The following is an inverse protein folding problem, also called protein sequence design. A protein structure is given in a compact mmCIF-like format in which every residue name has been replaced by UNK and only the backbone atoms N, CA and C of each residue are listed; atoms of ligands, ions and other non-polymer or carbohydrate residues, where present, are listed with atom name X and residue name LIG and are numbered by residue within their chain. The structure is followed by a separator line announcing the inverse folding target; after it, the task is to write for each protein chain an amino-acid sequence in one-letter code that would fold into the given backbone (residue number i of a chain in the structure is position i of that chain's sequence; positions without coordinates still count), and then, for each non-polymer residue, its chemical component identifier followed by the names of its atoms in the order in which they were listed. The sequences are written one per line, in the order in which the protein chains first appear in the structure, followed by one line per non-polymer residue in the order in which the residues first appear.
data_IF_457358876634
#
_entry.id   IF_457358876634
#
_cell.length_a   1.000
_cell.length_b   1.000
_cell.length_c   1.000
_cell.angle_alpha   90.00
_cell.angle_beta   90.00
_cell.angle_gamma   90.00
#
_symmetry.space_group_name_H-M   'P 1'
#
loop_
_entity.id
_entity.type
_entity.pdbx_description
1 polymer ?
#
# COMPACT_ATOMS: atom_id res chain seq x y z
N UNK A 1 16.90 44.10 15.97
CA UNK A 1 16.10 44.02 15.33
C UNK A 1 16.21 43.44 13.85
N UNK A 2 16.40 41.95 13.36
CA UNK A 2 16.88 42.31 11.96
C UNK A 2 16.19 42.60 10.83
N UNK A 3 15.74 43.36 9.64
CA UNK A 3 15.45 44.57 9.22
C UNK A 3 14.88 43.47 8.23
N UNK A 4 13.54 43.15 8.38
CA UNK A 4 12.92 42.82 7.19
C UNK A 4 12.97 43.69 5.52
N UNK A 5 13.57 42.61 4.88
CA UNK A 5 13.87 43.13 3.57
C UNK A 5 12.13 42.74 3.04
N UNK A 6 11.98 43.73 2.99
CA UNK A 6 9.93 43.97 2.10
C UNK A 6 10.93 43.65 0.74
N UNK A 7 10.15 42.54 -0.22
CA UNK A 7 10.60 42.52 -1.52
C UNK A 7 9.40 43.19 -2.79
N UNK A 8 8.71 43.15 -1.70
CA UNK A 8 7.59 43.44 -2.96
C UNK A 8 6.24 43.72 -2.15
N UNK A 9 5.23 44.32 -2.34
CA UNK A 9 3.23 44.54 -2.11
C UNK A 9 2.71 43.64 -2.99
N UNK A 10 1.47 42.77 -2.50
CA UNK A 10 0.50 42.70 -3.31
C UNK A 10 -0.53 42.80 -2.45
N UNK A 11 -1.72 43.47 -3.20
CA UNK A 11 -2.85 44.31 -2.12
C UNK A 11 -2.68 45.18 -1.25
N UNK A 12 -2.96 44.51 -0.06
CA UNK A 12 -2.34 44.85 0.99
C UNK A 12 -1.25 44.18 2.39
N UNK A 13 -0.93 43.57 1.40
CA UNK A 13 0.35 42.44 2.16
C UNK A 13 1.64 43.07 1.84
N UNK A 14 2.68 43.42 2.49
CA UNK A 14 4.28 44.08 2.38
C UNK A 14 4.44 42.14 2.18
N UNK A 15 4.95 41.90 1.34
CA UNK A 15 6.20 40.73 1.06
C UNK A 15 7.50 40.56 1.19
N UNK A 16 7.66 39.49 2.51
CA UNK A 16 9.41 39.49 2.80
C UNK A 16 9.98 38.07 2.51
N UNK A 17 11.28 37.95 2.24
CA UNK A 17 11.34 36.68 3.03
C UNK A 17 12.45 36.70 4.20
N UNK A 18 12.36 35.58 4.71
CA UNK A 18 12.90 35.44 6.48
C UNK A 18 13.63 34.26 6.68
N UNK A 19 15.04 34.28 6.76
CA UNK A 19 15.68 33.39 7.33
C UNK A 19 14.69 32.17 8.19
N UNK A 20 14.89 31.08 7.97
CA UNK A 20 14.54 29.88 9.03
C UNK A 20 13.44 29.59 10.22
N UNK A 21 13.12 28.42 10.27
CA UNK A 21 12.27 28.34 11.27
C UNK A 21 10.74 28.20 11.26
N UNK A 22 10.23 28.39 9.72
CA UNK A 22 8.91 27.94 9.80
C UNK A 22 8.79 26.63 8.45
N UNK A 23 7.94 25.57 8.76
CA UNK A 23 7.65 24.03 8.07
C UNK A 23 6.31 24.37 7.47
N UNK A 24 6.38 23.65 6.35
CA UNK A 24 4.89 23.27 5.84
C UNK A 24 4.96 22.12 6.29
N UNK A 25 5.10 21.12 7.14
CA UNK A 25 4.89 19.85 7.47
C UNK A 25 5.34 19.29 9.10
N UNK A 26 4.58 20.75 9.67
CA UNK A 26 5.20 20.23 11.23
C UNK A 26 4.62 18.80 11.55
N UNK A 27 3.59 18.08 10.73
CA UNK A 27 3.23 17.22 11.29
C UNK A 27 4.54 15.92 11.43
N UNK A 28 5.42 15.86 10.75
CA UNK A 28 6.52 15.45 10.56
C UNK A 28 7.16 15.05 11.92
N UNK A 29 7.08 15.30 12.90
CA UNK A 29 7.43 15.51 14.19
C UNK A 29 6.28 14.27 14.79
N UNK A 30 5.65 13.63 14.37
CA UNK A 30 4.83 12.90 14.77
C UNK A 30 5.12 11.08 14.73
N UNK A 31 5.77 11.40 13.02
CA UNK A 31 6.30 9.85 12.57
C UNK A 31 7.50 10.09 12.81
N UNK A 32 8.08 11.09 13.27
CA UNK A 32 9.66 11.12 13.64
C UNK A 32 9.67 10.06 14.81
N UNK A 33 8.58 10.50 15.59
CA UNK A 33 8.10 9.67 17.14
C UNK A 33 8.23 8.64 16.66
N UNK A 34 7.30 7.97 16.15
CA UNK A 34 7.00 6.79 15.66
C UNK A 34 8.23 5.77 15.02
N UNK A 35 8.51 6.22 13.85
CA UNK A 35 9.17 5.56 13.05
C UNK A 35 10.50 4.91 13.99
N UNK A 36 11.30 5.74 14.56
CA UNK A 36 12.36 5.11 15.20
C UNK A 36 12.30 4.37 16.45
N UNK A 37 11.31 4.20 17.15
CA UNK A 37 10.26 2.87 17.82
C UNK A 37 9.95 1.62 16.97
N UNK A 38 9.79 1.81 15.98
CA UNK A 38 9.64 0.49 15.01
C UNK A 38 11.24 -0.01 14.81
N UNK A 39 12.41 0.98 15.16
CA UNK A 39 14.06 0.75 14.99
C UNK A 39 13.77 0.34 13.18
N UNK A 40 13.29 1.12 12.66
CA UNK A 40 13.44 1.04 11.08
C UNK A 40 15.14 1.37 10.51
N UNK A 41 15.68 2.48 10.99
CA UNK A 41 17.02 2.69 10.82
C UNK A 41 17.58 1.63 10.84
N UNK A 42 17.88 1.11 12.47
CA UNK A 42 18.77 0.21 12.94
C UNK A 42 18.14 -1.11 11.93
N UNK A 43 17.56 -1.56 11.64
CA UNK A 43 17.27 -2.57 10.58
C UNK A 43 17.87 -2.25 9.28
N UNK A 44 17.94 -1.06 8.73
CA UNK A 44 17.94 -0.76 7.34
C UNK A 44 19.21 -0.92 7.15
N UNK A 45 20.17 -0.14 8.63
CA UNK A 45 21.91 -0.51 8.18
C UNK A 45 22.63 -1.90 8.86
N UNK A 46 21.26 -2.72 9.74
CA UNK A 46 21.86 -4.00 9.39
C UNK A 46 22.06 -4.71 8.45
N UNK A 47 21.25 -5.04 7.61
CA UNK A 47 20.53 -5.31 6.54
C UNK A 47 21.10 -5.02 4.87
N UNK A 48 21.37 -3.96 4.85
CA UNK A 48 21.08 -2.89 3.90
C UNK A 48 22.93 -2.51 3.07
N UNK A 49 23.63 -2.95 2.37
CA UNK A 49 24.86 -2.81 2.35
C UNK A 49 24.81 -2.41 0.77
N UNK A 50 24.60 -1.52 -0.14
CA UNK A 50 24.56 -0.94 -1.32
C UNK A 50 25.79 -0.14 -1.51
N UNK A 51 26.67 0.42 -1.19
CA UNK A 51 27.44 1.25 -1.24
C UNK A 51 28.86 0.82 -0.60
N UNK A 52 29.63 0.67 -1.81
CA UNK A 52 30.83 0.24 -1.70
C UNK A 52 32.18 0.67 -0.16
N UNK A 53 31.64 1.90 -0.33
CA UNK A 53 32.38 3.08 0.25
C UNK A 53 31.89 3.98 1.41
N UNK A 54 32.20 4.09 2.18
CA UNK A 54 31.62 5.09 3.57
C UNK A 54 31.35 6.29 3.54
N UNK A 55 31.32 6.97 2.33
CA UNK A 55 31.25 8.26 1.79
C UNK A 55 29.61 8.91 1.55
N UNK A 56 29.46 10.29 1.92
CA UNK A 56 28.19 10.65 1.76
C UNK A 56 27.22 9.90 2.44
N UNK A 57 25.46 9.92 2.24
CA UNK A 57 24.52 9.11 3.27
C UNK A 57 24.36 8.34 3.67
N UNK A 58 24.36 7.59 4.57
CA UNK A 58 24.18 5.98 5.47
C UNK A 58 22.71 5.65 4.34
N UNK A 59 22.91 4.39 3.67
CA UNK A 59 21.67 3.34 3.25
C UNK A 59 20.38 4.16 4.63
N UNK A 60 20.54 4.17 5.17
CA UNK A 60 19.21 4.14 6.66
C UNK A 60 18.74 6.29 5.88
N UNK A 61 19.49 6.48 6.01
CA UNK A 61 18.97 7.81 5.71
C UNK A 61 18.74 8.62 4.01
N UNK A 62 19.76 7.32 2.93
CA UNK A 62 18.67 7.52 1.57
C UNK A 62 17.91 6.94 1.30
N UNK A 63 16.74 6.08 2.09
CA UNK A 63 16.35 4.95 2.41
C UNK A 63 14.93 5.58 2.80
N UNK A 64 15.67 6.80 4.42
CA UNK A 64 14.44 7.20 5.21
C UNK A 64 13.83 8.79 4.01
N UNK A 65 14.91 9.02 3.88
CA UNK A 65 15.08 10.83 2.91
C UNK A 65 13.56 9.97 1.46
N UNK A 66 13.67 9.30 0.72
CA UNK A 66 12.46 8.42 -0.30
C UNK A 66 11.53 8.53 0.57
N UNK A 67 11.52 7.90 1.35
CA UNK A 67 10.28 6.69 2.48
C UNK A 67 9.67 8.27 3.19
N UNK A 68 9.88 9.05 3.61
CA UNK A 68 9.62 10.42 4.10
C UNK A 68 9.07 12.26 2.62
N UNK A 69 9.94 11.49 1.37
CA UNK A 69 9.24 11.80 0.67
C UNK A 69 8.01 11.76 -0.14
N UNK A 70 8.08 10.33 -0.12
CA UNK A 70 6.53 9.57 -0.51
C UNK A 70 5.61 9.35 0.14
N UNK A 71 5.77 9.54 1.82
CA UNK A 71 5.18 9.96 3.17
C UNK A 71 4.43 11.44 2.79
N UNK A 72 5.29 12.42 2.58
CA UNK A 72 4.57 13.66 2.21
C UNK A 72 4.03 14.63 0.96
N UNK A 73 4.44 13.12 -0.17
CA UNK A 73 3.01 13.70 -1.50
C UNK A 73 4.42 13.55 -2.44
N UNK A 74 5.40 13.37 -2.19
CA UNK A 74 6.37 13.66 -3.33
C UNK A 74 6.11 12.46 -4.60
N UNK A 75 5.64 12.73 -5.43
CA UNK A 75 6.12 11.83 -6.60
C UNK A 75 7.32 11.45 -7.54
N UNK A 76 7.88 12.36 -7.74
CA UNK A 76 9.38 12.32 -8.19
C UNK A 76 10.61 12.74 -7.43
N UNK A 77 11.58 12.07 -7.65
CA UNK A 77 12.89 11.73 -6.59
C UNK A 77 13.00 13.75 -6.91
N UNK A 78 12.94 14.31 -7.73
CA UNK A 78 13.20 16.07 -7.49
C UNK A 78 12.37 16.73 -6.69
N UNK A 79 11.39 16.20 -6.04
CA UNK A 79 10.04 16.64 -5.18
C UNK A 79 11.56 16.28 -3.77
N UNK A 80 12.08 16.02 -3.61
CA UNK A 80 13.07 15.71 -2.48
C UNK A 80 13.71 17.03 -2.14
N UNK A 81 13.68 17.63 -3.23
CA UNK A 81 14.07 19.48 -3.15
C UNK A 81 13.11 20.62 -2.26
N UNK A 82 11.99 20.16 -2.31
CA UNK A 82 11.14 20.71 -1.42
C UNK A 82 11.65 20.29 0.44
N UNK A 83 11.77 19.03 0.71
CA UNK A 83 12.63 18.79 2.14
C UNK A 83 14.00 19.35 2.29
N UNK A 84 14.83 19.41 1.24
CA UNK A 84 16.00 20.31 1.53
C UNK A 84 15.96 21.65 1.28
N UNK A 85 14.89 22.07 0.63
CA UNK A 85 14.12 23.63 0.88
C UNK A 85 14.15 23.91 2.28
N UNK A 86 13.87 22.96 3.12
CA UNK A 86 12.56 23.07 4.11
C UNK A 86 13.44 22.77 5.65
N UNK A 87 14.44 24.24 5.99
CA UNK A 87 15.62 23.63 7.09
C UNK A 87 14.22 23.06 8.62
N UNK A 88 13.17 23.44 8.57
CA UNK A 88 12.07 23.20 9.92
C UNK A 88 11.81 21.78 9.85
N UNK A 89 11.46 20.94 8.68
CA UNK A 89 11.17 19.34 8.25
C UNK A 89 12.51 18.99 8.65
N UNK A 90 13.65 19.47 8.47
CA UNK A 90 14.79 18.72 8.19
C UNK A 90 14.97 18.19 9.56
N UNK A 91 14.92 19.31 10.58
CA UNK A 91 15.29 19.67 12.17
C UNK A 91 14.02 18.39 12.95
N UNK A 92 12.85 18.41 11.87
CA UNK A 92 11.83 17.34 12.75
C UNK A 92 11.49 15.81 12.53
N UNK A 93 12.47 15.77 11.33
CA UNK A 93 13.17 14.25 10.86
C UNK A 93 14.43 14.12 11.40
N UNK A 94 14.70 14.75 12.35
CA UNK A 94 15.97 14.85 12.62
C UNK A 94 17.43 14.13 11.70
N UNK A 95 17.05 15.14 10.64
CA UNK A 95 18.13 14.85 9.54
C UNK A 95 19.28 15.91 9.24
N UNK A 96 19.95 15.64 9.65
CA UNK A 96 21.15 16.51 9.20
C UNK A 96 21.13 17.31 7.49
N UNK A 97 20.63 16.30 6.86
CA UNK A 97 20.92 16.40 5.34
C UNK A 97 19.82 15.73 4.71
N UNK A 98 18.89 16.03 3.69
CA UNK A 98 18.11 15.30 2.58
C UNK A 98 19.08 15.04 1.19
N UNK A 99 19.17 14.03 0.68
CA UNK A 99 19.80 13.81 -0.39
C UNK A 99 19.59 14.30 -1.33
N UNK A 100 20.41 14.95 -2.71
CA UNK A 100 19.71 15.47 -3.59
C UNK A 100 19.31 14.24 -4.74
N UNK A 101 18.46 14.97 -5.47
CA UNK A 101 17.39 14.32 -6.22
C UNK A 101 18.19 12.97 -7.46
N UNK A 102 19.41 13.69 -7.57
CA UNK A 102 20.90 13.47 -8.27
C UNK A 102 21.25 12.01 -7.53
N UNK A 103 21.73 12.48 -6.32
CA UNK A 103 22.05 11.51 -4.95
C UNK A 103 21.20 10.61 -5.15
N UNK A 104 20.15 10.56 -5.15
CA UNK A 104 18.98 9.39 -4.62
C UNK A 104 19.08 8.55 -5.96
N UNK A 105 19.22 9.64 -7.31
CA UNK A 105 19.17 8.27 -8.19
C UNK A 105 20.13 7.53 -8.95
N UNK A 106 21.41 8.24 -8.11
CA UNK A 106 22.95 7.38 -8.32
C UNK A 106 22.73 6.45 -7.21
N UNK A 107 22.00 6.64 -6.01
CA UNK A 107 21.90 5.50 -5.39
C UNK A 107 21.37 4.59 -5.01
N UNK A 108 19.70 4.56 -6.03
CA UNK A 108 18.65 3.32 -6.55
C UNK A 108 19.66 2.73 -7.40
N UNK A 109 20.04 3.23 -8.70
CA UNK A 109 21.20 2.83 -9.61
C UNK A 109 22.05 2.03 -9.19
N UNK A 110 22.58 1.79 -8.23
CA UNK A 110 23.46 1.05 -7.49
C UNK A 110 22.57 -0.58 -6.70
N UNK A 111 21.44 -0.59 -7.00
CA UNK A 111 20.99 -1.81 -6.78
C UNK A 111 20.75 -3.16 -7.44
N UNK A 112 21.73 -4.35 -7.23
CA UNK A 112 21.39 -5.37 -7.34
C UNK A 112 20.06 -6.30 -7.11
N UNK A 113 20.27 -7.54 -7.44
CA UNK A 113 19.26 -8.43 -6.84
C UNK A 113 19.15 -8.85 -5.49
N UNK A 114 20.76 -8.70 -5.18
CA UNK A 114 21.44 -8.93 -3.48
C UNK A 114 20.35 -7.84 -2.69
N UNK A 115 20.40 -6.59 -2.82
CA UNK A 115 20.27 -5.69 -2.44
C UNK A 115 18.71 -5.36 -2.38
N UNK A 116 18.09 -5.72 -3.36
CA UNK A 116 16.64 -5.89 -3.30
C UNK A 116 16.20 -7.15 -2.60
N UNK A 117 16.85 -8.27 -1.95
CA UNK A 117 16.59 -9.42 -1.48
C UNK A 117 16.76 -8.71 0.43
N UNK A 118 18.00 -8.45 0.08
CA UNK A 118 17.96 -7.25 1.63
C UNK A 118 17.35 -6.25 2.09
N UNK A 119 16.71 -5.53 1.01
CA UNK A 119 15.44 -4.88 1.27
C UNK A 119 13.99 -5.40 1.61
N UNK A 120 13.90 -6.30 0.89
CA UNK A 120 12.81 -7.19 1.26
C UNK A 120 13.36 -7.70 2.83
N UNK A 121 14.35 -8.52 3.59
CA UNK A 121 14.28 -8.83 4.61
C UNK A 121 14.46 -7.74 5.53
N UNK A 122 14.51 -6.30 5.26
CA UNK A 122 14.20 -5.34 6.42
C UNK A 122 12.53 -5.03 6.36
N UNK A 123 12.01 -5.34 5.77
CA UNK A 123 10.27 -5.76 5.47
C UNK A 123 9.95 -6.33 5.98
N UNK A 124 10.69 -7.39 6.45
CA UNK A 124 10.30 -8.94 6.94
C UNK A 124 10.30 -8.85 8.22
N UNK A 125 11.56 -7.76 8.97
CA UNK A 125 12.51 -7.57 10.31
C UNK A 125 11.38 -6.43 11.24
N UNK A 126 10.96 -5.70 10.00
CA UNK A 126 9.86 -4.29 10.65
C UNK A 126 8.31 -4.80 10.89
N UNK A 127 8.15 -5.35 9.66
CA UNK A 127 6.86 -6.57 10.24
C UNK A 127 6.68 -6.99 11.19
N UNK A 128 7.42 -7.97 11.96
CA UNK A 128 7.88 -8.42 13.28
C UNK A 128 8.19 -7.86 14.11
N UNK A 129 8.72 -6.76 14.07
CA UNK A 129 8.37 -5.67 15.64
C UNK A 129 7.14 -5.67 15.54
N UNK A 130 6.28 -5.04 14.68
CA UNK A 130 4.55 -4.74 14.97
C UNK A 130 4.04 -5.88 14.89
N UNK A 131 4.19 -7.18 15.15
CA UNK A 131 3.46 -8.54 15.23
C UNK A 131 2.55 -8.52 16.48
N UNK A 132 3.50 -7.73 17.62
CA UNK A 132 2.85 -8.08 19.02
C UNK A 132 1.77 -7.33 19.33
N UNK A 133 1.31 -6.11 18.45
CA UNK A 133 0.99 -5.06 18.51
C UNK A 133 -0.96 -5.20 17.57
N UNK A 134 -0.51 -6.59 16.88
CA UNK A 134 -1.55 -6.69 15.95
C UNK A 134 -2.85 -7.19 17.03
N UNK A 135 -4.16 -7.25 16.12
CA UNK A 135 -5.15 -7.70 17.07
C UNK A 135 -6.32 -8.78 16.51
N UNK A 136 -5.64 -8.89 15.06
CA UNK A 136 -6.77 -9.88 13.98
C UNK A 136 -6.04 -11.64 14.40
N UNK A 137 -7.14 -12.22 14.75
CA UNK A 137 -6.80 -13.41 14.88
C UNK A 137 -6.84 -14.17 13.13
N UNK A 138 -7.39 -13.21 12.31
CA UNK A 138 -7.43 -13.84 11.11
C UNK A 138 -6.17 -12.88 10.23
N UNK A 139 -5.94 -13.23 8.88
CA UNK A 139 -5.41 -12.97 7.66
C UNK A 139 -5.74 -13.49 6.80
N UNK A 140 -6.75 -12.38 6.39
CA UNK A 140 -7.05 -12.29 4.64
C UNK A 140 -6.28 -11.76 3.57
N UNK A 141 -5.32 -12.51 2.96
CA UNK A 141 -4.52 -12.19 2.37
C UNK A 141 -5.37 -11.74 0.92
N UNK A 142 -5.72 -10.44 0.80
CA UNK A 142 -5.89 -9.65 -0.66
C UNK A 142 -4.74 -9.81 -1.49
N UNK A 143 -4.75 -10.68 -2.83
CA UNK A 143 -4.07 -10.70 -3.66
C UNK A 143 -4.22 -9.91 -5.46
N UNK A 144 -3.34 -9.33 -5.06
CA UNK A 144 -3.59 -8.74 -6.82
C UNK A 144 -2.83 -8.13 -7.36
N UNK A 145 -3.27 -7.78 -8.79
CA UNK A 145 -1.80 -6.74 -9.41
C UNK A 145 -2.41 -5.61 -10.15
N UNK A 146 -1.70 -4.86 -10.50
CA UNK A 146 -1.71 -3.62 -10.98
C UNK A 146 -0.96 -3.14 -12.45
N UNK A 147 -1.36 -2.26 -13.56
CA UNK A 147 -0.40 -1.79 -14.25
C UNK A 147 0.17 -0.85 -13.85
N UNK A 148 1.94 -0.37 -13.77
CA UNK A 148 2.33 0.77 -13.12
C UNK A 148 2.95 1.40 -14.25
N UNK A 149 2.02 2.31 -15.55
CA UNK A 149 2.17 3.01 -16.51
C UNK A 149 3.16 3.54 -16.74
N UNK A 150 4.23 3.47 -17.63
CA UNK A 150 5.52 4.21 -17.36
C UNK A 150 5.08 4.79 -19.01
N UNK A 151 5.60 6.16 -19.11
CA UNK A 151 5.92 6.85 -20.04
C UNK A 151 6.70 6.45 -21.47
N UNK A 152 7.67 5.59 -21.04
CA UNK A 152 8.61 5.01 -21.82
C UNK A 152 8.55 3.61 -21.88
N UNK A 153 8.75 2.95 -22.64
CA UNK A 153 9.45 1.66 -23.07
C UNK A 153 11.15 1.25 -23.02
N UNK A 154 11.31 2.49 -23.05
CA UNK A 154 13.06 2.43 -22.75
C UNK A 154 13.32 1.65 -21.21
N UNK A 155 12.76 1.85 -20.22
CA UNK A 155 13.03 1.42 -19.31
C UNK A 155 13.15 0.15 -18.85
N UNK A 156 14.06 -0.51 -18.08
CA UNK A 156 14.07 -1.86 -18.58
C UNK A 156 13.16 -2.64 -17.82
N UNK A 157 12.95 -3.86 -18.29
CA UNK A 157 11.57 -4.42 -18.14
C UNK A 157 10.22 -3.55 -18.05
N UNK A 158 10.16 -2.43 -18.62
CA UNK A 158 9.14 -1.64 -18.85
C UNK A 158 8.44 -2.67 -20.14
N UNK A 159 7.15 -3.26 -20.38
CA UNK A 159 7.08 -3.76 -21.82
C UNK A 159 5.66 -3.42 -21.62
N UNK A 160 4.92 -3.16 -22.96
CA UNK A 160 3.81 -3.87 -23.25
C UNK A 160 2.88 -5.08 -22.49
N UNK A 161 2.03 -4.45 -21.95
CA UNK A 161 1.06 -5.14 -21.31
C UNK A 161 -0.26 -5.68 -22.02
N UNK A 162 -0.97 -6.37 -20.99
CA UNK A 162 -2.42 -7.34 -22.33
C UNK A 162 -3.50 -6.08 -22.76
N UNK A 163 -3.86 -4.65 -21.82
CA UNK A 163 -4.02 -3.50 -22.42
C UNK A 163 -3.73 -3.24 -23.12
N UNK A 164 -2.43 -3.19 -24.06
CA UNK A 164 -1.35 -2.28 -25.07
C UNK A 164 -0.67 -1.43 -24.37
N UNK A 165 -0.78 -0.64 -22.85
CA UNK A 165 -0.41 0.18 -22.39
C UNK A 165 1.48 -0.71 -21.83
N UNK A 166 2.20 0.71 -21.80
CA UNK A 166 3.54 0.05 -21.46
C UNK A 166 3.66 0.54 -20.13
N UNK A 167 4.46 -0.51 -18.88
CA UNK A 167 4.59 -0.36 -17.92
C UNK A 167 5.53 -1.42 -17.61
N UNK A 168 5.45 -1.73 -16.19
CA UNK A 168 4.97 -2.66 -14.63
C UNK A 168 3.83 -3.52 -14.30
N UNK A 169 4.26 -4.73 -14.41
CA UNK A 169 2.89 -5.38 -13.54
C UNK A 169 3.60 -6.04 -12.46
N UNK A 170 3.19 -4.86 -11.51
CA UNK A 170 3.83 -5.97 -10.03
C UNK A 170 2.55 -6.93 -9.49
N UNK A 171 3.25 -7.94 -8.60
CA UNK A 171 2.02 -8.52 -7.85
C UNK A 171 2.98 -7.82 -6.13
N UNK A 172 1.25 -7.73 -5.57
CA UNK A 172 0.88 -7.66 -4.34
C UNK A 172 -0.12 -8.15 -3.87
N UNK A 173 0.38 -8.23 -2.25
CA UNK A 173 -0.33 -8.82 -1.25
C UNK A 173 -0.85 -8.10 0.11
N UNK A 174 -1.76 -8.21 0.40
CA UNK A 174 -2.23 -7.28 1.30
C UNK A 174 -2.89 -7.77 2.56
N UNK A 175 -2.28 -7.58 3.79
CA UNK A 175 -3.61 -8.43 4.82
C UNK A 175 -4.65 -7.23 5.04
N UNK A 176 -5.99 -8.16 5.00
CA UNK A 176 -7.34 -6.88 4.79
C UNK A 176 -7.14 -6.37 6.45
N UNK A 177 -7.03 -7.33 7.40
CA UNK A 177 -7.96 -6.63 8.50
C UNK A 177 -6.96 -5.74 8.97
N UNK A 178 -5.37 -5.81 8.96
CA UNK A 178 -4.52 -4.80 9.69
C UNK A 178 -4.10 -3.73 8.32
N UNK A 179 -4.57 -3.92 7.00
CA UNK A 179 -4.43 -2.66 6.27
C UNK A 179 -2.72 -2.66 5.86
N UNK A 180 -2.31 -3.64 6.32
CA UNK A 180 -1.43 -3.78 5.82
C UNK A 180 -0.33 -4.76 4.27
N UNK A 181 0.61 -3.53 3.54
CA UNK A 181 1.31 -4.13 2.69
C UNK A 181 2.25 -5.75 2.74
N UNK A 182 1.62 -6.83 2.91
CA UNK A 182 2.74 -7.90 3.48
C UNK A 182 3.77 -7.97 2.01
N UNK A 183 3.87 -8.26 0.95
CA UNK A 183 4.84 -8.07 0.13
C UNK A 183 4.10 -8.02 -1.16
N UNK A 184 5.79 -6.99 -1.88
CA UNK A 184 5.29 -6.48 -2.93
C UNK A 184 6.67 -7.42 -4.17
N UNK A 185 6.03 -7.81 -5.88
CA UNK A 185 6.86 -8.72 -6.32
C UNK A 185 6.65 -7.46 -7.38
N UNK A 186 7.78 -6.61 -8.11
CA UNK A 186 7.67 -5.90 -9.48
C UNK A 186 7.83 -7.10 -10.10
N UNK A 187 7.02 -7.28 -11.30
CA UNK A 187 7.17 -7.79 -12.54
C UNK A 187 7.69 -7.05 -13.88
N UNK A 188 8.00 -7.63 -14.71
CA UNK A 188 7.62 -6.88 -16.48
C UNK A 188 6.25 -6.55 -16.94
N UNK A 189 5.95 -5.45 -17.70
CA UNK A 189 4.95 -5.21 -17.51
C UNK A 189 3.85 -6.38 -18.83
N UNK A 190 4.62 -7.36 -19.64
CA UNK A 190 4.49 -8.38 -20.39
C UNK A 190 4.15 -9.64 -19.27
N UNK A 191 4.39 -9.50 -17.90
CA UNK A 191 3.82 -10.80 -17.59
C UNK A 191 2.34 -10.89 -17.22
N UNK A 192 2.11 -11.96 -17.42
CA UNK A 192 0.60 -12.62 -17.29
C UNK A 192 0.36 -12.61 -15.56
N UNK A 193 -1.04 -12.30 -15.13
CA UNK A 193 -0.82 -12.40 -13.77
C UNK A 193 -0.90 -13.08 -13.08
N UNK A 194 -1.43 -14.54 -13.43
CA UNK A 194 -1.32 -15.74 -12.49
C UNK A 194 0.67 -16.36 -12.58
N UNK A 195 1.49 -15.52 -13.74
CA UNK A 195 2.90 -16.11 -13.98
C UNK A 195 3.34 -16.05 -12.43
N UNK A 196 3.94 -17.15 -12.10
CA UNK A 196 4.82 -17.41 -10.34
C UNK A 196 3.68 -17.10 -9.37
N UNK A 197 2.40 -16.86 -9.20
CA UNK A 197 1.79 -16.42 -8.09
C UNK A 197 1.91 -17.80 -6.96
N UNK A 198 1.97 -18.82 -7.40
CA UNK A 198 2.42 -19.86 -6.27
C UNK A 198 3.62 -19.69 -5.82
N UNK A 199 4.87 -19.54 -6.02
CA UNK A 199 6.01 -18.69 -5.61
C UNK A 199 5.56 -17.51 -4.55
N UNK A 200 4.76 -16.63 -5.27
CA UNK A 200 4.48 -15.26 -4.57
C UNK A 200 4.06 -15.58 -3.28
N UNK A 201 2.63 -16.60 -3.23
CA UNK A 201 1.78 -16.67 -2.17
C UNK A 201 3.16 -17.82 -1.32
N UNK A 202 3.82 -18.26 -1.65
CA UNK A 202 4.79 -19.17 -0.25
C UNK A 202 5.65 -18.07 0.38
N UNK A 203 5.87 -16.98 -0.42
CA UNK A 203 6.70 -15.71 -0.06
C UNK A 203 6.40 -14.56 0.83
N UNK A 204 5.17 -14.63 0.26
CA UNK A 204 3.68 -14.03 1.61
C UNK A 204 3.03 -14.39 2.42
N UNK A 205 3.15 -16.08 2.54
CA UNK A 205 2.96 -16.92 3.79
C UNK A 205 4.12 -17.00 4.99
N UNK A 206 5.03 -16.88 4.54
CA UNK A 206 6.01 -16.31 5.64
C UNK A 206 6.01 -15.21 6.02
N UNK A 207 5.19 -14.32 5.87
CA UNK A 207 5.57 -12.72 6.34
C UNK A 207 3.77 -12.76 7.31
N UNK A 208 3.05 -14.18 7.04
CA UNK A 208 1.65 -14.37 7.79
C UNK A 208 2.14 -15.13 9.37
N UNK A 209 1.74 -14.28 10.84
CA UNK A 209 1.94 -15.30 11.71
C UNK A 209 1.39 -16.57 11.53
N UNK A 210 1.83 -18.10 12.26
CA UNK A 210 1.07 -19.35 12.14
C UNK A 210 -0.13 -19.47 13.00
N UNK A 211 0.23 -18.00 13.91
CA UNK A 211 -0.94 -18.40 15.20
C UNK A 211 -2.37 -17.75 14.36
N UNK A 212 -2.69 -17.11 13.62
CA UNK A 212 -3.89 -16.93 12.55
C UNK A 212 -4.41 -17.55 11.63
N UNK A 213 -5.99 -17.34 11.56
CA UNK A 213 -6.13 -17.93 10.36
C UNK A 213 -5.98 -17.33 9.79
N UNK A 214 -5.39 -18.19 7.91
CA UNK A 214 -5.23 -17.97 7.20
C UNK A 214 -6.27 -18.31 5.69
N UNK A 215 -6.50 -16.72 5.06
CA UNK A 215 -7.61 -16.81 4.60
C UNK A 215 -6.95 -15.89 2.82
N UNK A 216 -7.62 -16.55 1.88
CA UNK A 216 -7.00 -15.85 0.36
C UNK A 216 -7.94 -15.31 -0.54
N UNK A 217 -8.11 -14.02 -0.79
CA UNK A 217 -8.85 -13.55 -1.73
C UNK A 217 -8.50 -12.89 -2.78
N UNK A 218 -8.75 -13.24 -4.33
CA UNK A 218 -8.37 -12.77 -5.29
C UNK A 218 -9.30 -12.80 -6.64
N UNK A 219 -9.25 -12.24 -7.87
CA UNK A 219 -9.81 -11.79 -8.63
C UNK A 219 -9.55 -12.63 -9.99
N UNK A 220 -10.10 -12.85 -10.69
CA UNK A 220 -10.37 -13.80 -11.57
C UNK A 220 -8.97 -14.11 -12.59
N UNK A 221 -7.76 -13.14 -12.95
CA UNK A 221 -6.77 -13.15 -13.12
C UNK A 221 -6.03 -14.05 -12.29
N UNK A 222 -6.05 -14.59 -11.26
CA UNK A 222 -5.30 -15.63 -10.23
C UNK A 222 -6.21 -17.05 -10.45
N UNK A 223 -7.44 -17.10 -11.17
CA UNK A 223 -8.42 -18.08 -11.19
C UNK A 223 -7.78 -19.14 -11.50
N UNK A 224 -6.90 -20.13 -11.04
CA UNK A 224 -6.36 -21.11 -11.79
C UNK A 224 -6.09 -22.79 -10.56
N UNK A 225 -6.31 -24.22 -11.22
CA UNK A 225 -6.48 -25.31 -10.46
C UNK A 225 -4.96 -25.18 -9.39
N UNK A 226 -3.93 -24.69 -10.13
CA UNK A 226 -2.57 -24.80 -9.20
C UNK A 226 -2.81 -23.55 -7.94
N UNK A 227 -3.69 -22.49 -8.38
CA UNK A 227 -3.85 -21.60 -7.19
C UNK A 227 -4.93 -22.20 -5.34
N UNK A 228 -5.78 -23.30 -5.88
CA UNK A 228 -6.59 -23.90 -5.08
C UNK A 228 -6.33 -24.71 -4.83
N UNK A 229 -5.27 -25.53 -4.94
CA UNK A 229 -4.88 -26.98 -4.69
C UNK A 229 -3.50 -25.99 -3.87
N UNK A 230 -2.85 -24.89 -4.37
CA UNK A 230 -2.30 -24.46 -2.90
C UNK A 230 -2.95 -23.88 -1.98
N UNK A 231 -3.57 -23.21 -2.04
CA UNK A 231 -4.80 -23.15 -0.88
C UNK A 231 -4.85 -24.41 -0.04
N UNK A 232 -5.63 -25.18 -0.69
CA UNK A 232 -5.47 -26.57 0.16
C UNK A 232 -4.70 -26.90 0.74
N UNK A 233 -4.05 -27.31 0.13
CA UNK A 233 -2.73 -28.07 0.44
C UNK A 233 -1.86 -27.11 1.46
N UNK A 234 -2.00 -25.60 2.09
CA UNK A 234 -1.56 -24.74 3.35
C UNK A 234 -2.67 -24.95 4.05
N UNK A 235 -3.75 -25.17 3.57
CA UNK A 235 -4.94 -24.95 4.55
C UNK A 235 -5.43 -23.59 5.09
N UNK A 236 -5.50 -22.92 3.87
CA UNK A 236 -6.03 -21.49 3.33
C UNK A 236 -7.25 -21.64 3.43
N UNK A 237 -8.55 -21.43 3.41
CA UNK A 237 -10.05 -20.91 2.83
C UNK A 237 -9.13 -19.95 1.87
N UNK A 238 -10.67 -19.67 0.74
CA UNK A 238 -9.96 -18.85 0.23
C UNK A 238 -11.45 -18.87 -1.00
N UNK A 239 -11.71 -17.39 -1.55
CA UNK A 239 -12.45 -17.33 -2.74
C UNK A 239 -12.11 -16.61 -3.69
N UNK A 240 -12.21 -17.18 -5.14
CA UNK A 240 -11.45 -16.53 -6.32
C UNK A 240 -12.62 -16.37 -7.15
N UNK A 241 -12.80 -15.14 -7.81
CA UNK A 241 -13.38 -15.49 -8.86
C UNK A 241 -13.08 -15.89 -9.94
N UNK A 242 -14.23 -17.02 -10.47
CA UNK A 242 -13.51 -17.60 -11.23
C UNK A 242 -14.14 -16.81 -13.03
N UNK A 243 -13.26 -17.24 -14.23
CA UNK A 243 -13.31 -17.34 -14.88
C UNK A 243 -14.94 -17.43 -15.96
N UNK A 244 -15.28 -16.95 -16.73
CA UNK A 244 -16.59 -16.69 -17.40
C UNK A 244 -16.57 -17.53 -18.46
N UNK A 245 -16.25 -18.57 -18.44
CA UNK A 245 -16.23 -19.49 -19.42
C UNK A 245 -17.96 -20.13 -19.85
N UNK A 246 -18.22 -20.67 -21.13
CA UNK A 246 -19.04 -20.95 -21.41
C UNK A 246 -19.65 -21.73 -20.64
N UNK A 247 -19.21 -22.97 -20.27
CA UNK A 247 -19.81 -24.13 -19.82
C UNK A 247 -20.40 -23.65 -18.34
N UNK A 248 -19.38 -22.75 -17.75
CA UNK A 248 -19.52 -22.72 -16.29
C UNK A 248 -20.78 -21.29 -16.44
N UNK A 249 -20.82 -20.64 -17.39
CA UNK A 249 -22.42 -19.72 -17.78
C UNK A 249 -23.52 -20.22 -17.96
N UNK A 250 -23.06 -21.17 -18.48
CA UNK A 250 -23.95 -21.98 -18.69
C UNK A 250 -25.11 -23.08 -17.68
N UNK A 251 -23.93 -23.59 -16.91
CA UNK A 251 -24.23 -24.31 -15.60
C UNK A 251 -24.91 -22.97 -14.67
N UNK A 252 -24.46 -22.11 -14.70
CA UNK A 252 -25.06 -21.27 -13.57
C UNK A 252 -26.35 -20.44 -14.32
N UNK A 253 -26.19 -19.94 -15.64
CA UNK A 253 -28.12 -19.81 -15.91
C UNK A 253 -29.23 -20.96 -16.16
N UNK A 254 -28.43 -22.04 -15.99
CA UNK A 254 -29.06 -23.23 -15.91
C UNK A 254 -29.71 -23.77 -14.41
N UNK A 255 -29.48 -22.42 -13.38
CA UNK A 255 -30.01 -22.94 -12.23
C UNK A 255 -31.19 -22.46 -11.86
N UNK A 256 -32.54 -23.45 -11.50
CA UNK A 256 -33.48 -23.44 -10.96
C UNK A 256 -34.15 -21.72 -10.12
N UNK A 257 -35.33 -21.03 -10.89
CA UNK A 257 -35.83 -19.81 -9.63
C UNK A 257 -35.87 -19.96 -8.68
N UNK A 258 -36.09 -20.92 -8.23
CA UNK A 258 -35.92 -21.69 -6.63
C UNK A 258 -34.76 -21.58 -5.77
N UNK A 259 -33.41 -21.53 -6.37
CA UNK A 259 -31.94 -21.53 -5.85
C UNK A 259 -31.71 -20.12 -5.52
N UNK A 260 -32.52 -19.22 -6.25
CA UNK A 260 -31.69 -18.19 -6.01
C UNK A 260 -32.44 -17.30 -5.07
N UNK A 261 -31.32 -16.45 -4.03
CA UNK A 261 -31.92 -15.88 -2.85
C UNK A 261 -31.21 -14.20 -3.32
N UNK A 262 -32.44 -13.43 -2.68
CA UNK A 262 -32.32 -12.34 -2.82
C UNK A 262 -30.41 -11.19 -2.01
N UNK A 263 -29.46 -10.37 -2.50
CA UNK A 263 -28.95 -10.24 -1.71
C UNK A 263 -29.04 -9.01 -1.15
N UNK A 264 -29.68 -8.87 0.32
CA UNK A 264 -29.97 -7.12 0.27
C UNK A 264 -29.06 -6.13 0.23
N UNK A 265 -27.76 -6.41 0.74
CA UNK A 265 -26.84 -5.26 0.23
C UNK A 265 -27.06 -4.72 -0.97
N UNK A 266 -27.30 -5.44 -1.96
CA UNK A 266 -27.05 -4.71 -3.38
C UNK A 266 -28.59 -5.28 -4.57
N UNK A 267 -29.13 -3.77 -4.48
CA UNK A 267 -30.32 -3.66 -5.29
C UNK A 267 -30.22 -4.53 -6.60
N UNK A 268 -31.40 -5.38 -7.05
CA UNK A 268 -31.49 -6.25 -8.07
C UNK A 268 -30.50 -7.37 -8.00
N UNK A 269 -29.86 -7.99 -7.11
CA UNK A 269 -28.94 -8.90 -7.31
C UNK A 269 -29.44 -10.16 -6.31
N UNK A 270 -29.34 -11.17 -6.97
CA UNK A 270 -29.30 -13.03 -6.04
C UNK A 270 -28.08 -13.63 -6.09
N UNK A 271 -28.15 -14.24 -5.33
CA UNK A 271 -27.14 -15.63 -5.17
C UNK A 271 -27.44 -17.07 -5.29
N UNK A 272 -26.80 -18.07 -5.89
CA UNK A 272 -27.51 -19.05 -5.88
C UNK A 272 -25.63 -19.63 -5.43
N UNK A 273 -25.65 -21.38 -5.73
CA UNK A 273 -25.07 -22.03 -5.48
C UNK A 273 -24.84 -23.00 -6.48
N UNK A 274 -23.82 -23.95 -6.77
CA UNK A 274 -23.79 -25.50 -7.65
C UNK A 274 -22.43 -25.53 -6.98
N UNK A 275 -22.32 -26.85 -7.41
CA UNK A 275 -20.99 -27.92 -7.71
C UNK A 275 -20.43 -27.88 -9.04
N UNK A 276 -19.50 -27.27 -9.20
CA UNK A 276 -18.63 -27.24 -10.52
C UNK A 276 -17.30 -28.05 -10.73
N UNK A 277 -17.31 -28.87 -11.86
CA UNK A 277 -15.88 -29.13 -11.94
C UNK A 277 -15.21 -28.27 -13.30
N UNK A 278 -14.67 -27.89 -13.29
CA UNK A 278 -14.03 -27.26 -14.45
C UNK A 278 -13.25 -28.31 -14.93
N UNK A 279 -13.16 -27.98 -16.94
CA UNK A 279 -12.35 -29.52 -17.91
C UNK A 279 -10.56 -29.00 -17.32
N UNK A 280 -10.64 -30.30 -16.78
CA UNK A 280 -9.11 -30.62 -16.06
C UNK A 280 -8.54 -30.49 -15.17
N UNK A 281 -9.93 -30.04 -14.12
CA UNK A 281 -9.13 -30.50 -12.75
C UNK A 281 -10.00 -31.52 -11.86
N UNK A 282 -9.08 -31.81 -10.38
CA UNK A 282 -9.32 -32.85 -9.84
C UNK A 282 -10.47 -33.53 -9.53
N UNK A 283 -11.64 -32.31 -9.27
CA UNK A 283 -12.74 -32.59 -8.51
C UNK A 283 -13.84 -31.38 -9.02
N UNK A 284 -15.54 -31.28 -8.42
CA UNK A 284 -15.72 -30.27 -8.44
C UNK A 284 -15.42 -29.45 -7.33
N UNK A 285 -16.00 -28.50 -7.15
CA UNK A 285 -15.61 -27.28 -6.15
C UNK A 285 -17.55 -26.40 -5.99
N UNK A 286 -17.12 -25.92 -4.55
CA UNK A 286 -18.60 -25.08 -4.51
C UNK A 286 -18.04 -23.66 -5.14
N UNK A 287 -19.21 -23.36 -6.29
CA UNK A 287 -19.20 -22.13 -6.74
C UNK A 287 -20.43 -21.09 -6.16
N UNK A 288 -20.38 -20.15 -5.45
CA UNK A 288 -21.62 -19.23 -5.21
C UNK A 288 -21.53 -18.09 -6.81
N UNK A 289 -22.60 -18.38 -7.26
CA UNK A 289 -23.26 -17.53 -8.03
C UNK A 289 -23.51 -16.17 -7.95
N UNK A 290 -23.32 -15.38 -8.13
CA UNK A 290 -24.17 -13.72 -8.10
C UNK A 290 -24.58 -13.34 -9.10
N UNK A 291 -26.01 -12.84 -9.26
CA UNK A 291 -26.48 -12.45 -10.61
C UNK A 291 -26.99 -11.30 -10.14
N UNK A 292 -27.05 -10.51 -11.28
CA UNK A 292 -27.66 -8.62 -11.18
C UNK A 292 -28.21 -8.30 -12.48
N UNK A 293 -29.20 -8.06 -12.18
CA UNK A 293 -30.26 -7.35 -13.35
C UNK A 293 -29.36 -6.03 -14.14
N UNK A 294 -28.76 -6.23 -15.33
CA UNK A 294 -28.10 -5.61 -15.97
C UNK A 294 -28.71 -4.82 -17.48
N UNK A 295 -28.87 -3.83 -17.85
CA UNK A 295 -29.31 -3.10 -18.96
C UNK A 295 -28.33 -3.09 -20.17
N UNK A 296 -28.51 -3.43 -21.64
CA UNK A 296 -27.88 -3.58 -22.43
C UNK A 296 -28.12 -1.82 -23.28
N UNK A 297 -27.14 -1.33 -24.16
CA UNK A 297 -27.17 -0.34 -24.73
C UNK A 297 -28.45 0.07 -25.43
N UNK A 298 -29.48 -0.83 -25.62
CA UNK A 298 -30.54 -0.69 -26.95
C UNK A 298 -31.91 -1.35 -25.71
N UNK A 299 -31.37 -1.06 -24.13
CA UNK A 299 -32.33 -0.71 -23.20
C UNK A 299 -32.93 -1.86 -22.75
N UNK A 300 -32.18 -3.32 -23.19
CA UNK A 300 -32.69 -4.70 -23.14
C UNK A 300 -32.72 -5.43 -21.72
N UNK A 301 -33.10 -5.58 -20.79
CA UNK A 301 -32.45 -5.95 -19.59
C UNK A 301 -32.52 -7.60 -19.81
N UNK A 302 -31.40 -7.88 -18.83
CA UNK A 302 -30.49 -9.42 -18.55
C UNK A 302 -29.76 -9.95 -17.93
N UNK A 303 -29.49 -10.93 -16.99
CA UNK A 303 -29.00 -11.51 -16.05
C UNK A 303 -27.20 -11.62 -16.33
N UNK A 304 -26.38 -10.86 -15.59
CA UNK A 304 -25.48 -10.71 -15.62
C UNK A 304 -25.02 -11.94 -14.63
N UNK A 305 -23.82 -12.39 -15.26
CA UNK A 305 -23.41 -13.60 -14.05
C UNK A 305 -22.08 -13.46 -13.40
N UNK A 306 -21.55 -13.38 -11.98
CA UNK A 306 -20.50 -13.57 -11.84
C UNK A 306 -20.27 -14.87 -10.78
N UNK A 307 -18.81 -15.74 -10.63
CA UNK A 307 -18.95 -17.05 -10.09
C UNK A 307 -17.96 -16.98 -9.31
N UNK A 308 -17.73 -16.99 -8.30
CA UNK A 308 -16.98 -17.02 -7.11
C UNK A 308 -16.68 -18.68 -6.24
N UNK A 309 -15.42 -19.35 -6.87
CA UNK A 309 -15.18 -20.40 -6.45
C UNK A 309 -14.84 -20.23 -5.16
N UNK A 310 -14.66 -21.86 -4.06
CA UNK A 310 -14.10 -21.23 -2.85
C UNK A 310 -14.24 -22.97 -2.26
N UNK A 311 -13.53 -23.33 -1.04
CA UNK A 311 -13.66 -24.27 -0.08
C UNK A 311 -14.32 -24.18 1.25
N UNK A 312 -15.34 -23.25 1.46
CA UNK A 312 -15.26 -22.95 2.48
C UNK A 312 -17.10 -23.67 2.12
N UNK A 313 -17.41 -24.54 3.33
CA UNK A 313 -18.78 -25.31 3.53
C UNK A 313 -19.39 -24.74 4.59
N UNK A 314 -18.99 -24.28 5.16
CA UNK A 314 -19.84 -23.59 6.46
C UNK A 314 -20.23 -22.44 7.12
N UNK A 315 -20.33 -21.72 5.68
CA UNK A 315 -20.88 -20.28 5.24
C UNK A 315 -21.98 -20.39 4.05
N UNK A 316 -22.94 -19.47 4.47
CA UNK A 316 -24.22 -19.25 3.54
C UNK A 316 -23.45 -18.52 2.40
N UNK A 317 -24.17 -18.56 0.85
CA UNK A 317 -23.75 -17.74 -0.14
C UNK A 317 -23.92 -16.69 -0.22
N UNK A 318 -24.77 -15.90 0.80
CA UNK A 318 -24.80 -14.16 0.96
C UNK A 318 -23.52 -14.07 1.43
N UNK A 319 -22.99 -14.44 2.89
CA UNK A 319 -22.26 -14.44 3.60
C UNK A 319 -20.46 -14.25 2.81
N UNK A 320 -20.69 -15.49 2.06
CA UNK A 320 -19.33 -15.80 1.21
C UNK A 320 -19.18 -14.99 -0.37
N UNK A 321 -20.35 -14.35 -0.56
CA UNK A 321 -20.66 -13.46 -1.39
C UNK A 321 -20.14 -11.75 -0.70
N UNK A 322 -20.70 -11.48 0.09
CA UNK A 322 -20.59 -10.00 1.17
C UNK A 322 -19.04 -10.49 1.42
N UNK A 323 -18.45 -11.36 1.62
CA UNK A 323 -17.03 -11.38 2.34
C UNK A 323 -16.10 -11.19 0.88
N UNK A 324 -16.39 -12.05 -0.39
CA UNK A 324 -15.61 -11.57 -1.34
C UNK A 324 -15.45 -10.26 -1.86
N UNK A 325 -17.09 -9.57 -2.30
CA UNK A 325 -16.88 -8.52 -2.63
C UNK A 325 -16.13 -7.25 -1.73
N UNK A 326 -16.29 -7.35 -0.25
CA UNK A 326 -14.95 -6.88 -0.04
C UNK A 326 -13.08 -6.95 -0.34
N UNK A 327 -13.26 -7.44 -1.31
CA UNK A 327 -11.86 -8.04 -2.27
C UNK A 327 -12.32 -5.98 -3.17
N UNK A 328 -13.24 -5.46 -3.53
CA UNK A 328 -13.18 -4.41 -4.41
C UNK A 328 -12.79 -3.20 -3.65
N UNK A 329 -13.03 -3.19 -2.14
CA UNK A 329 -12.66 -2.20 -1.24
C UNK A 329 -11.44 -2.09 -0.72
N UNK A 330 -10.35 -2.81 -1.43
CA UNK A 330 -8.99 -3.20 -1.52
C UNK A 330 -8.74 -2.47 -2.71
N UNK A 331 -9.18 -2.54 -3.77
CA UNK A 331 -8.96 -1.71 -4.66
C UNK A 331 -8.42 -0.42 -4.43
N UNK A 332 -8.81 0.40 -3.52
CA UNK A 332 -8.89 1.69 -3.05
C UNK A 332 -7.22 1.34 -2.30
N UNK A 333 -6.42 0.50 -1.62
CA UNK A 333 -5.33 0.15 -1.06
C UNK A 333 -4.71 -0.14 -2.17
N UNK A 334 -4.95 -0.85 -3.37
CA UNK A 334 -3.81 -0.54 -4.06
C UNK A 334 -3.56 0.87 -5.17
N UNK A 335 -4.65 1.60 -5.10
CA UNK A 335 -4.63 3.04 -5.63
C UNK A 335 -3.80 3.36 -4.91
N UNK A 336 -3.75 3.23 -3.48
CA UNK A 336 -3.36 4.11 -2.36
C UNK A 336 -1.80 3.96 -2.70
N UNK A 337 -1.55 2.49 -2.88
CA UNK A 337 -0.03 2.40 -2.74
C UNK A 337 0.38 3.17 -3.97
N UNK A 338 -0.46 2.94 -5.14
CA UNK A 338 0.30 3.09 -6.63
C UNK A 338 0.10 4.92 -6.36
N UNK A 339 -0.74 5.55 -6.31
CA UNK A 339 -1.19 7.22 -6.50
C UNK A 339 -1.04 7.89 -5.60
N UNK A 340 -1.63 6.87 -4.06
CA UNK A 340 -1.43 7.68 -2.67
C UNK A 340 0.47 8.15 -3.08
N UNK A 341 1.27 7.22 -2.71
CA UNK A 341 2.47 6.73 -2.38
C UNK A 341 3.36 7.49 -4.02
N UNK A 342 2.87 7.72 -4.90
CA UNK A 342 3.27 8.28 -6.18
C UNK A 342 4.37 7.31 -6.70
N UNK A 343 4.02 5.98 -6.66
CA UNK A 343 4.45 5.10 -7.34
C UNK A 343 3.68 4.74 -9.15
N UNK A 344 3.48 5.19 -9.10
CA UNK A 344 3.34 5.35 -10.56
C UNK A 344 4.17 5.24 -11.86
N UNK A 345 5.15 6.37 -10.92
CA UNK A 345 6.18 6.39 -12.05
C UNK A 345 7.93 5.88 -11.02
N UNK A 346 7.91 4.98 -11.41
CA UNK A 346 9.00 4.29 -11.09
C UNK A 346 10.40 5.48 -11.97
N UNK A 347 11.55 5.54 -11.12
CA UNK A 347 12.11 6.84 -11.60
C UNK A 347 13.22 6.86 -12.54
N UNK A 348 13.78 5.23 -12.14
CA UNK A 348 15.21 5.20 -12.63
C UNK A 348 15.04 4.52 -14.33
N UNK A 349 15.67 4.21 -14.86
CA UNK A 349 15.77 3.46 -16.27
C UNK A 349 16.28 1.60 -15.89
N UNK A 350 16.78 1.65 -14.70
CA UNK A 350 17.26 0.03 -13.86
C UNK A 350 15.79 -0.49 -13.41
N UNK A 351 16.00 -1.76 -14.13
CA UNK A 351 14.77 -2.59 -13.03
C UNK A 351 14.88 -2.90 -11.54
N UNK A 352 16.18 -3.44 -11.25
CA UNK A 352 16.42 -3.66 -9.78
C UNK A 352 16.50 -2.45 -8.84
N UNK A 353 16.95 -0.87 -9.79
CA UNK A 353 16.76 0.20 -9.14
C UNK A 353 14.93 0.71 -8.64
N UNK A 354 14.15 0.44 -9.52
CA UNK A 354 12.97 0.36 -10.09
C UNK A 354 12.00 -0.28 -8.75
N UNK A 355 12.76 -1.53 -8.78
CA UNK A 355 12.02 -2.52 -7.88
C UNK A 355 12.18 -2.31 -6.46
N UNK A 356 13.65 -1.74 -5.79
CA UNK A 356 13.86 -1.32 -4.48
C UNK A 356 13.42 -0.02 -4.65
N UNK A 357 12.78 1.15 -5.78
CA UNK A 357 11.96 2.27 -5.28
C UNK A 357 10.49 1.42 -4.84
N UNK A 358 10.14 0.65 -5.48
CA UNK A 358 8.96 -0.33 -4.99
C UNK A 358 8.99 -0.87 -3.38
N UNK A 359 9.66 -1.10 -3.20
CA UNK A 359 10.02 -1.41 -1.61
C UNK A 359 10.20 -0.30 -0.71
N UNK A 360 10.77 0.67 -1.10
CA UNK A 360 10.68 1.62 -0.60
C UNK A 360 9.42 2.50 -0.18
N UNK A 361 8.46 2.84 -1.65
CA UNK A 361 7.22 2.75 -1.34
C UNK A 361 6.22 1.82 -0.45
N UNK A 362 6.40 0.58 -0.65
CA UNK A 362 5.93 -0.32 0.32
C UNK A 362 6.37 0.22 2.21
N UNK A 363 7.38 0.08 2.06
CA UNK A 363 7.77 0.83 3.72
C UNK A 363 6.89 1.59 4.01
N UNK A 364 6.81 2.75 3.01
CA UNK A 364 6.70 4.34 3.14
C UNK A 364 4.94 4.02 3.69
N UNK A 365 4.21 2.77 2.71
CA UNK A 365 3.03 2.79 3.03
C UNK A 365 2.72 1.77 4.26
N UNK A 366 3.67 1.38 4.46
CA UNK A 366 3.17 0.40 5.99
C UNK A 366 3.24 1.29 7.29
N UNK A 367 4.42 2.15 7.06
CA UNK A 367 4.56 3.05 8.07
C UNK A 367 3.58 3.80 8.20
N UNK A 368 2.75 4.71 7.20
CA UNK A 368 1.67 5.23 7.28
C UNK A 368 0.19 4.48 8.02
N UNK A 369 0.22 3.09 7.53
CA UNK A 369 -1.03 1.95 7.74
C UNK A 369 -0.71 1.65 9.22
N UNK A 370 0.69 1.57 9.85
CA UNK A 370 0.79 0.90 11.44
C UNK A 370 0.58 2.28 12.23
N UNK A 371 1.73 3.58 11.86
CA UNK A 371 0.87 4.74 12.73
C UNK A 371 -0.43 5.20 12.57
N UNK A 372 -1.54 5.29 11.23
CA UNK A 372 -2.84 5.27 11.66
C UNK A 372 -3.41 4.23 12.40
N UNK A 373 -2.99 3.55 12.50
CA UNK A 373 -3.88 2.03 13.63
C UNK A 373 -3.19 2.45 14.91
N UNK A 374 -1.94 2.50 15.29
CA UNK A 374 -1.36 1.88 16.07
C UNK A 374 -1.36 3.39 17.22
N UNK A 375 -1.31 4.53 16.38
CA UNK A 375 -0.96 5.94 17.11
C UNK A 375 -2.08 6.99 16.66
N UNK A 376 -3.22 6.83 15.92
CA UNK A 376 -4.36 7.60 15.75
C UNK A 376 -5.53 7.28 16.03
N UNK A 377 -6.67 8.14 16.78
CA UNK A 377 -8.03 7.80 16.61
C UNK A 377 -8.08 6.54 15.90
N UNK A 378 -9.17 5.78 16.06
CA UNK A 378 -10.11 4.96 15.69
C UNK A 378 -10.70 5.17 13.96
N UNK A 379 -11.01 6.50 13.70
CA UNK A 379 -11.43 7.52 13.06
C UNK A 379 -10.65 7.83 11.87
N UNK A 380 -9.31 7.68 11.90
CA UNK A 380 -8.06 7.46 10.84
C UNK A 380 -7.73 6.46 10.14
N UNK A 381 -8.37 4.73 10.72
CA UNK A 381 -7.52 3.65 10.19
C UNK A 381 -7.94 3.78 9.08
N UNK A 382 -9.57 4.17 8.62
CA UNK A 382 -9.49 3.50 7.07
C UNK A 382 -9.46 5.26 6.31
N UNK A 383 -8.91 5.79 7.00
CA UNK A 383 -8.61 7.63 5.48
C UNK A 383 -7.48 7.14 5.09
N UNK A 384 -8.03 7.89 3.83
CA UNK A 384 -6.73 8.18 2.77
C UNK A 384 -5.58 8.72 3.28
N UNK A 385 -4.24 8.39 2.75
CA UNK A 385 -2.75 8.87 2.88
C UNK A 385 -3.20 10.81 2.82
N UNK A 386 -3.66 10.56 1.36
CA UNK A 386 -4.34 12.23 1.38
C UNK A 386 -5.23 12.87 1.99
N UNK A 387 -6.05 12.36 2.52
CA UNK A 387 -6.51 12.90 3.77
C UNK A 387 -5.75 12.63 5.07
N UNK A 388 -4.80 12.13 5.58
CA UNK A 388 -3.72 12.04 6.76
C UNK A 388 -2.77 13.13 6.51
N UNK A 389 -2.13 13.36 5.70
CA UNK A 389 -1.58 14.48 5.28
C UNK A 389 -2.15 15.85 5.52
N UNK A 390 -3.62 16.25 5.29
CA UNK A 390 -3.95 17.08 5.07
C UNK A 390 -4.57 17.30 6.22
N UNK A 391 -4.57 16.38 6.94
CA UNK A 391 -5.31 17.01 8.12
C UNK A 391 -4.02 16.88 9.43
N UNK A 392 -3.23 15.89 8.95
CA UNK A 392 -2.34 15.85 10.03
C UNK A 392 -0.23 16.51 9.65
N UNK A 393 -0.16 16.13 8.74
CA UNK A 393 1.26 16.22 8.55
C UNK A 393 1.69 17.45 7.80
N UNK A 394 0.84 18.30 6.59
CA UNK A 394 1.16 18.97 6.03
C UNK A 394 0.54 20.43 6.14
N UNK A 395 0.91 20.83 7.47
CA UNK A 395 0.46 21.90 8.13
C UNK A 395 1.69 22.93 8.51
N UNK A 396 1.37 24.03 8.48
CA UNK A 396 2.56 25.69 8.98
C UNK A 396 2.61 25.07 10.40
N UNK A 397 4.10 25.34 10.53
CA UNK A 397 5.01 25.05 12.31
C UNK A 397 5.72 26.21 12.19
N UNK A 398 5.72 26.46 13.60
CA UNK A 398 7.35 27.43 13.84
C UNK A 398 8.36 26.80 14.60
N UNK A 399 9.45 26.78 14.03
CA UNK A 399 10.43 25.82 15.28
C UNK A 399 11.11 27.21 16.12
N UNK A 400 10.47 27.05 17.10
CA UNK A 400 11.41 28.29 18.29
C UNK A 400 12.70 27.87 19.21
N UNK A 401 13.82 27.84 19.04
CA UNK A 401 14.60 27.40 20.16
C UNK A 401 14.68 28.37 21.33
N UNK A 402 15.35 28.11 22.15
CA UNK A 402 15.40 28.82 23.27
C UNK A 402 16.53 28.07 24.18
N UNK A 403 17.56 29.06 25.02
CA UNK A 403 18.44 28.62 25.40
C UNK A 403 18.22 26.64 25.62
N UNK A 404 17.42 26.51 26.35
CA UNK A 404 17.15 25.41 26.97
C UNK A 404 16.10 24.56 26.06
N UNK A 405 15.37 24.82 25.44
CA UNK A 405 14.06 24.10 24.45
C UNK A 405 13.76 24.50 23.65
N UNK A 406 13.11 23.15 22.75
CA UNK A 406 12.50 23.68 21.29
C UNK A 406 11.17 23.42 21.41
N UNK A 407 10.32 24.74 21.03
CA UNK A 407 9.13 24.47 20.76
C UNK A 407 8.87 24.34 19.45
N UNK A 408 7.91 23.32 19.03
CA UNK A 408 7.17 23.59 17.41
C UNK A 408 5.54 24.10 17.95
N UNK A 409 5.59 25.24 17.18
CA UNK A 409 4.42 26.23 17.77
C UNK A 409 2.95 26.23 16.06
N UNK A 410 2.39 25.94 16.11
CA UNK A 410 1.42 25.82 15.35
C UNK A 410 0.33 26.72 15.70
N UNK A 411 -0.91 26.68 15.01
CA UNK A 411 -1.97 27.85 15.11
C UNK A 411 -2.91 26.95 16.17
N UNK A 412 -3.39 27.94 17.28
CA UNK A 412 -4.37 27.57 17.97
C UNK A 412 -5.49 27.38 17.73
N UNK A 413 -5.77 27.80 16.19
CA UNK A 413 -7.18 27.63 15.59
C UNK A 413 -6.83 26.21 14.49
N UNK A 414 -6.53 25.44 14.91
CA UNK A 414 -5.90 24.43 13.74
C UNK A 414 -6.76 23.13 14.73
N UNK A 415 -8.25 23.00 13.54
CA UNK A 415 -9.31 22.25 13.71
C UNK A 415 -8.61 20.47 14.20
N UNK A 416 -7.38 20.12 13.99
CA UNK A 416 -7.35 18.61 14.93
C UNK A 416 -6.52 18.53 15.81
N UNK A 417 -6.88 19.79 16.54
CA UNK A 417 -5.79 19.74 17.79
C UNK A 417 -6.24 18.41 18.79
N UNK A 418 -7.17 17.83 18.75
CA UNK A 418 -7.72 16.96 19.64
C UNK A 418 -7.31 15.42 19.35
N UNK A 419 -6.88 15.81 17.57
CA UNK A 419 -6.49 14.41 17.36
C UNK A 419 -4.61 13.94 17.98
N UNK A 420 -4.28 15.34 17.37
CA UNK A 420 -2.62 15.81 18.07
C UNK A 420 -2.71 15.34 19.45
N UNK A 421 -3.20 15.52 20.20
CA UNK A 421 -2.84 15.68 21.69
C UNK A 421 -3.39 13.95 22.12
N UNK A 422 -4.12 13.49 21.38
CA UNK A 422 -4.55 11.93 21.34
C UNK A 422 -3.08 11.37 20.96
N UNK A 423 -2.57 11.81 19.73
CA UNK A 423 -1.63 11.04 18.79
C UNK A 423 -0.35 10.94 20.00
N UNK A 424 -0.15 12.47 20.51
CA UNK A 424 1.48 12.36 21.29
C UNK A 424 0.91 11.42 22.32
N UNK A 425 -0.12 11.18 23.44
CA UNK A 425 -0.34 10.42 24.55
C UNK A 425 -0.25 9.24 24.27
N UNK A 426 -1.00 8.71 22.94
CA UNK A 426 -0.75 7.43 22.72
C UNK A 426 0.60 6.61 22.54
N UNK A 427 1.51 8.03 21.90
CA UNK A 427 2.72 7.67 21.20
C UNK A 427 3.50 7.13 22.63
N UNK A 428 3.46 8.53 23.83
CA UNK A 428 3.98 8.12 24.62
C UNK A 428 4.09 6.97 25.61
N UNK A 429 3.35 5.54 25.11
CA UNK A 429 3.34 4.81 25.72
C UNK A 429 3.14 3.74 24.98
N UNK A 430 3.49 3.81 23.67
CA UNK A 430 3.73 2.73 22.53
C UNK A 430 5.27 2.27 22.82
N UNK A 431 5.09 0.91 23.06
CA UNK A 431 6.41 0.28 23.21
C UNK A 431 6.86 -0.55 22.01
N UNK A 432 7.52 -0.97 21.29
CA UNK A 432 8.07 -2.19 20.37
C UNK A 432 9.30 -3.21 21.13
N UNK A 433 8.79 -3.74 20.99
CA UNK A 433 9.71 -5.26 21.91
C UNK A 433 10.94 -5.01 20.89
#
# INVERSE_FOLDING_TARGET
MNSQKVVGKVGKFNLGFRPGQLTSHAGTVLLHDFAPRLGVEEVLDEELHVKTRARGYGESEAVGGLTYNLILGGEHLRDLEVLRGDPGTQELLGAEAILAPTTAGEFLRKFDIGDVHDLQRVQVRVQERVRPHQQSTTCTIDLDSSLYEQASSHKEGSTKAYNGEVGYHPLVAFWAEEGELLYSHLRRGSAHTARNVRWFLRQTRKRVPETVTQKLRADSGFYSHGVVEWCEAQGFTFTLTADQTEPLLTASSALPERCWQNLPAYELAEVAELHYQPTGWARAYRYVVKRELAETTAGKLYWKYHATVTNVENQSARELVVWHLQHAARENAITEHKSGFGLEKLPTQKFHANWAYLLIGQLAFNLMAWFKRLGLPASYHRTTIKTTRHHLLNLAGKIVHTARRCFLMISDQYRYQAVWQFTIDRLAHLQFG
#
